data_IF_298796452189
#
_entry.id   IF_298796452189
#
_cell.length_a   1.000
_cell.length_b   1.000
_cell.length_c   1.000
_cell.angle_alpha   90.00
_cell.angle_beta   90.00
_cell.angle_gamma   90.00
#
_symmetry.space_group_name_H-M   'P 1'
#
loop_
_entity.id
_entity.type
_entity.pdbx_description
1 polymer ?
#
# COMPACT_ATOMS: atom_id res chain seq x y z
N UNK A 1 10.15 -6.96 -9.70
CA UNK A 1 8.40 -7.71 -9.83
C UNK A 1 7.03 -7.47 -8.76
N UNK A 2 7.87 -8.54 -7.61
CA UNK A 2 6.49 -8.49 -6.41
C UNK A 2 6.21 -7.36 -6.21
N UNK A 3 6.86 -6.04 -6.28
CA UNK A 3 6.40 -4.39 -5.95
C UNK A 3 5.57 -4.11 -6.78
N UNK A 4 6.11 -4.37 -7.94
CA UNK A 4 4.79 -4.34 -9.33
C UNK A 4 3.80 -4.93 -9.04
N UNK A 5 3.68 -6.40 -8.77
CA UNK A 5 2.24 -6.72 -8.53
C UNK A 5 1.70 -6.39 -7.78
N UNK A 6 2.18 -6.06 -6.69
CA UNK A 6 1.35 -5.46 -4.96
C UNK A 6 0.84 -3.99 -5.59
N UNK A 7 1.57 -3.37 -6.12
CA UNK A 7 0.50 -2.02 -6.53
C UNK A 7 0.20 -2.18 -7.88
N UNK A 8 0.08 -2.99 -8.65
CA UNK A 8 -1.14 -3.23 -9.65
C UNK A 8 -2.23 -4.10 -9.14
N UNK A 9 -2.40 -4.88 -7.63
CA UNK A 9 -2.82 -5.54 -6.92
C UNK A 9 -4.54 -3.89 -6.11
N UNK A 10 -3.07 -3.29 -6.01
CA UNK A 10 -3.80 -2.21 -5.60
C UNK A 10 -4.67 -1.22 -6.56
N UNK A 11 -4.01 -0.56 -6.92
CA UNK A 11 -4.78 0.69 -8.47
C UNK A 11 -4.80 0.01 -9.76
N UNK A 12 -4.24 -1.15 -9.61
CA UNK A 12 -3.93 -1.73 -11.24
C UNK A 12 -5.30 -1.77 -11.72
N UNK A 13 -6.18 -1.75 -13.10
CA UNK A 13 -6.58 -2.45 -13.84
C UNK A 13 -6.44 -3.30 -14.96
N UNK A 14 -7.05 -4.32 -15.62
CA UNK A 14 -7.01 -4.54 -16.61
C UNK A 14 -8.18 -4.73 -17.40
N UNK A 15 -8.20 -4.55 -18.62
CA UNK A 15 -9.35 -4.47 -19.59
C UNK A 15 -8.93 -5.12 -21.03
N UNK A 16 -10.25 -5.32 -21.57
CA UNK A 16 -10.17 -5.63 -22.91
C UNK A 16 -10.02 -4.48 -24.02
N UNK A 17 -9.67 -4.11 -25.06
CA UNK A 17 -9.72 -3.12 -26.17
C UNK A 17 -11.34 -3.56 -26.55
N UNK A 18 -11.70 -2.17 -26.87
CA UNK A 18 -13.19 -2.12 -27.39
C UNK A 18 -13.17 -2.17 -29.21
N UNK A 19 -11.55 -2.06 -29.82
CA UNK A 19 -11.48 -1.40 -31.23
C UNK A 19 -10.54 -3.18 -31.44
N UNK A 20 -10.24 -3.54 -30.72
CA UNK A 20 -9.55 -4.48 -31.32
C UNK A 20 -9.12 -5.71 -30.43
N UNK A 21 -10.15 -6.76 -31.24
CA UNK A 21 -10.26 -8.26 -30.62
C UNK A 21 -8.93 -8.71 -29.76
N UNK A 22 -9.45 -9.26 -28.82
CA UNK A 22 -8.56 -10.04 -28.50
C UNK A 22 -6.84 -9.46 -27.46
N UNK A 23 -7.26 -7.69 -27.41
CA UNK A 23 -6.14 -7.41 -27.26
C UNK A 23 -6.41 -6.57 -25.35
N UNK A 24 -5.56 -7.12 -24.72
CA UNK A 24 -5.56 -6.82 -23.37
C UNK A 24 -4.59 -5.43 -23.02
N UNK A 25 -4.97 -5.19 -22.14
CA UNK A 25 -4.17 -4.08 -21.65
C UNK A 25 -4.48 -3.93 -20.40
N UNK A 26 -3.32 -3.74 -19.70
CA UNK A 26 -3.22 -3.10 -18.23
C UNK A 26 -2.88 -1.63 -17.46
N UNK A 27 -3.38 -1.04 -17.20
CA UNK A 27 -3.36 -0.01 -16.51
C UNK A 27 -3.34 0.51 -15.49
N UNK A 28 -1.90 1.57 -14.89
CA UNK A 28 -1.60 1.55 -14.06
C UNK A 28 -1.93 3.81 -13.82
N UNK A 29 -3.00 3.98 -12.32
CA UNK A 29 -3.23 5.22 -12.36
C UNK A 29 -2.54 6.14 -11.01
N UNK A 30 -1.85 7.15 -10.95
CA UNK A 30 -0.85 7.52 -9.72
C UNK A 30 -0.65 9.45 -10.03
N UNK A 31 -1.17 9.72 -8.65
CA UNK A 31 -0.99 11.48 -8.62
C UNK A 31 0.56 11.82 -8.75
N UNK A 32 1.10 10.72 -8.76
CA UNK A 32 2.86 10.71 -8.52
C UNK A 32 3.04 9.95 -9.46
N UNK A 33 3.59 11.45 -11.04
CA UNK A 33 4.08 11.16 -11.85
C UNK A 33 6.08 10.48 -11.87
N UNK A 34 6.66 11.10 -11.03
CA UNK A 34 7.85 10.10 -10.67
C UNK A 34 7.80 8.52 -10.36
N UNK A 35 6.55 8.46 -9.57
CA UNK A 35 6.62 6.95 -8.99
C UNK A 35 6.36 6.27 -10.19
N UNK A 36 5.08 6.38 -11.14
CA UNK A 36 5.37 6.14 -12.24
C UNK A 36 6.44 5.49 -13.19
N UNK A 37 6.98 7.02 -13.24
CA UNK A 37 8.19 6.66 -14.23
C UNK A 37 9.10 5.27 -13.79
N UNK A 38 9.21 5.16 -12.27
CA UNK A 38 9.91 4.42 -11.53
C UNK A 38 9.23 2.84 -11.92
N UNK A 39 8.17 2.59 -11.66
CA UNK A 39 7.63 1.56 -12.21
C UNK A 39 7.78 1.42 -14.04
N UNK A 40 7.67 2.38 -14.56
CA UNK A 40 7.57 2.05 -16.15
C UNK A 40 9.35 1.50 -16.00
N UNK A 41 10.17 1.74 -15.71
CA UNK A 41 11.73 1.56 -15.57
C UNK A 41 11.77 -0.07 -15.29
N UNK A 42 10.82 -0.58 -13.82
CA UNK A 42 11.14 -1.81 -14.31
C UNK A 42 10.40 -3.14 -14.90
N UNK A 43 9.39 -2.08 -15.41
CA UNK A 43 8.57 -3.04 -17.03
C UNK A 43 9.79 -2.71 -17.93
N UNK A 44 10.45 -1.97 -18.06
CA UNK A 44 11.10 -2.12 -19.44
C UNK A 44 10.07 -1.46 -20.21
N UNK A 45 9.51 -0.75 -19.81
CA UNK A 45 8.37 -0.29 -20.92
C UNK A 45 8.57 0.74 -21.60
N UNK A 46 7.95 0.75 -22.82
CA UNK A 46 8.16 1.96 -24.20
C UNK A 46 6.80 2.51 -24.03
N UNK A 47 6.26 2.06 -23.41
CA UNK A 47 4.64 3.07 -23.41
C UNK A 47 4.53 4.42 -22.40
N UNK A 48 3.87 5.33 -23.04
CA UNK A 48 4.09 6.77 -22.88
C UNK A 48 3.41 7.09 -21.25
N UNK A 49 3.57 8.27 -20.26
CA UNK A 49 2.72 7.73 -19.05
C UNK A 49 2.00 9.89 -19.93
N UNK A 50 0.99 8.86 -19.55
CA UNK A 50 0.00 10.27 -19.70
C UNK A 50 -0.67 10.98 -18.30
N UNK A 51 -1.01 11.93 -19.21
CA UNK A 51 -1.94 12.83 -17.94
C UNK A 51 -3.41 13.31 -17.93
N UNK A 52 -3.90 12.70 -16.88
CA UNK A 52 -5.62 12.57 -16.63
C UNK A 52 -5.97 13.63 -16.29
N UNK A 53 -7.12 14.23 -16.73
CA UNK A 53 -7.63 15.74 -16.11
C UNK A 53 -8.82 14.98 -15.35
N UNK A 54 -9.15 14.77 -13.94
CA UNK A 54 -10.00 15.12 -13.54
C UNK A 54 -10.73 16.21 -13.91
N UNK A 55 -12.38 15.92 -14.36
CA UNK A 55 -13.27 17.38 -14.87
C UNK A 55 -14.06 17.37 -13.73
N UNK A 56 -13.68 17.49 -12.42
CA UNK A 56 -14.26 18.33 -11.45
C UNK A 56 -13.59 19.62 -11.28
N UNK A 57 -14.59 20.68 -10.43
CA UNK A 57 -13.56 21.95 -10.56
C UNK A 57 -12.65 22.17 -9.46
N UNK A 58 -12.09 21.39 -8.54
CA UNK A 58 -11.02 21.27 -8.11
C UNK A 58 -9.97 20.18 -8.52
N UNK A 59 -10.00 20.01 -10.18
CA UNK A 59 -9.58 19.00 -10.53
C UNK A 59 -7.87 18.49 -10.23
N UNK A 60 -7.40 17.22 -9.50
CA UNK A 60 -5.92 17.07 -9.57
C UNK A 60 -5.71 16.58 -11.03
N UNK A 61 -4.56 16.86 -11.33
CA UNK A 61 -3.70 15.74 -12.68
C UNK A 61 -3.53 14.73 -12.05
N UNK A 62 -3.97 13.36 -12.79
CA UNK A 62 -3.58 12.31 -12.40
C UNK A 62 -2.63 11.73 -13.59
N UNK A 63 -1.54 11.03 -13.13
CA UNK A 63 -1.08 10.30 -14.67
C UNK A 63 -1.34 8.89 -15.28
N UNK A 64 -1.45 8.52 -15.90
CA UNK A 64 -1.28 6.26 -16.14
C UNK A 64 -0.19 6.29 -17.23
N UNK A 65 -0.61 4.81 -16.79
CA UNK A 65 0.56 4.02 -18.17
C UNK A 65 -0.65 3.24 -17.94
N UNK A 66 -0.27 3.02 -19.24
CA UNK A 66 -1.24 1.85 -20.28
C UNK A 66 -0.42 0.98 -20.98
N UNK A 67 -0.41 0.08 -20.55
CA UNK A 67 0.85 -1.36 -21.18
C UNK A 67 -0.39 -2.39 -21.79
N UNK A 68 -0.23 -2.14 -23.26
CA UNK A 68 -0.78 -3.54 -24.37
C UNK A 68 0.19 -4.49 -24.31
N UNK A 69 -0.27 -5.45 -23.37
CA UNK A 69 0.83 -6.64 -23.42
C UNK A 69 -0.01 -7.69 -23.54
N UNK A 70 -0.35 -8.78 -23.88
CA UNK A 70 -1.04 -10.25 -23.40
C UNK A 70 -0.92 -10.84 -22.81
N UNK A 71 0.81 -11.22 -23.07
CA UNK A 71 1.43 -11.85 -22.29
C UNK A 71 1.50 -11.54 -20.57
N UNK A 72 1.51 -10.63 -20.47
CA UNK A 72 1.49 -9.80 -19.38
C UNK A 72 0.46 -9.69 -18.42
N UNK A 73 -0.71 -9.33 -19.10
CA UNK A 73 -2.06 -9.51 -18.86
C UNK A 73 -2.29 -10.83 -18.19
N UNK A 74 -2.14 -11.97 -19.21
CA UNK A 74 -2.88 -13.24 -18.94
C UNK A 74 -2.14 -13.74 -18.08
N UNK A 75 -0.73 -13.47 -17.64
CA UNK A 75 0.25 -13.76 -16.47
C UNK A 75 -0.44 -13.11 -14.51
N UNK A 76 -1.15 -12.03 -15.13
CA UNK A 76 -1.61 -11.14 -14.43
C UNK A 76 -2.98 -11.94 -13.77
N UNK A 77 -3.86 -12.41 -15.15
CA UNK A 77 -5.15 -13.15 -14.75
C UNK A 77 -5.03 -14.66 -14.16
N UNK A 78 -3.59 -14.94 -14.26
CA UNK A 78 -3.58 -16.68 -14.03
C UNK A 78 -3.23 -16.25 -12.63
N UNK A 79 -2.50 -15.40 -12.02
CA UNK A 79 -1.85 -14.96 -10.55
C UNK A 79 -3.36 -14.95 -10.10
N UNK A 80 -4.78 -14.62 -10.60
CA UNK A 80 -5.51 -14.04 -9.76
C UNK A 80 -6.09 -12.14 -10.08
N UNK A 81 -5.18 -11.98 -10.31
CA UNK A 81 -5.67 -10.27 -10.87
C UNK A 81 -6.59 -10.21 -12.55
N UNK A 82 -7.95 -10.25 -12.01
CA UNK A 82 -8.64 -10.35 -12.85
C UNK A 82 -9.28 -9.05 -13.34
N UNK A 83 -10.41 -8.54 -14.19
CA UNK A 83 -10.76 -7.29 -14.72
C UNK A 83 -11.99 -7.00 -13.44
N UNK A 84 -12.26 -5.74 -12.87
CA UNK A 84 -13.16 -5.22 -11.50
C UNK A 84 -12.75 -6.19 -10.66
N UNK A 85 -11.39 -6.02 -10.46
CA UNK A 85 -10.80 -7.34 -9.26
C UNK A 85 -11.47 -6.49 -7.60
N UNK A 86 -11.67 -5.59 -7.87
CA UNK A 86 -11.96 -4.84 -6.03
C UNK A 86 -12.90 -5.22 -5.32
N UNK A 87 -13.70 -6.18 -6.12
CA UNK A 87 -14.46 -6.97 -5.09
C UNK A 87 -14.36 -8.23 -4.64
N UNK A 88 -13.88 -8.89 -5.78
CA UNK A 88 -13.55 -10.53 -6.04
C UNK A 88 -11.84 -10.48 -6.20
N UNK A 89 -10.94 -9.91 -5.41
CA UNK A 89 -9.70 -10.17 -5.47
C UNK A 89 -9.43 -10.98 -4.28
N UNK A 90 -8.75 -12.38 -4.95
CA UNK A 90 -8.61 -13.51 -3.84
C UNK A 90 -6.90 -13.30 -3.28
N UNK A 91 -6.62 -13.85 -2.40
CA UNK A 91 -5.21 -14.25 -1.88
C UNK A 91 -4.54 -14.85 -2.76
N UNK A 92 -3.27 -14.24 -3.04
CA UNK A 92 -1.98 -13.91 -4.01
C UNK A 92 -1.34 -14.84 -4.15
N UNK A 93 -0.83 -15.85 -4.80
CA UNK A 93 0.54 -16.57 -4.32
C UNK A 93 1.39 -16.07 -4.96
N UNK A 94 2.13 -14.79 -3.81
CA UNK A 94 3.41 -14.45 -3.54
C UNK A 94 4.47 -15.26 -2.61
N UNK A 95 5.11 -15.61 -3.19
CA UNK A 95 6.12 -16.54 -2.40
C UNK A 95 6.78 -15.62 -1.04
N UNK A 96 7.45 -16.10 -0.04
CA UNK A 96 7.84 -15.59 1.54
C UNK A 96 8.53 -14.62 0.79
N UNK A 97 9.54 -14.81 0.31
CA UNK A 97 10.98 -13.94 -0.24
C UNK A 97 10.32 -13.10 -0.57
N UNK A 98 9.56 -12.76 -1.60
CA UNK A 98 8.92 -11.51 -2.16
C UNK A 98 7.77 -10.88 -1.58
N UNK A 99 7.65 -11.38 -0.41
CA UNK A 99 6.20 -11.07 0.52
C UNK A 99 6.78 -9.34 0.69
N UNK A 100 8.17 -9.07 1.16
CA UNK A 100 7.91 -7.55 1.93
C UNK A 100 7.72 -6.72 0.38
N UNK A 101 8.40 -6.88 -0.82
CA UNK A 101 8.34 -6.21 -1.78
C UNK A 101 6.40 -6.02 -2.14
N UNK A 102 5.69 -7.32 -2.10
CA UNK A 102 4.34 -7.41 -2.72
C UNK A 102 3.97 -6.15 -2.06
N UNK A 103 3.64 -6.55 -0.39
CA UNK A 103 3.24 -5.76 0.55
C UNK A 103 3.68 -4.45 0.60
N UNK A 104 4.56 -4.08 0.28
CA UNK A 104 5.35 -2.68 -0.02
C UNK A 104 4.12 -2.17 -1.32
N UNK A 105 4.78 -2.54 -2.41
CA UNK A 105 3.59 -2.66 -3.35
C UNK A 105 2.21 -1.77 -2.95
N UNK A 106 1.68 -3.09 -2.35
CA UNK A 106 0.25 -2.93 -2.41
C UNK A 106 -0.06 -1.82 -1.49
N UNK A 107 1.15 -1.30 -0.52
CA UNK A 107 0.94 -0.45 0.28
C UNK A 107 0.82 0.88 -0.11
N UNK A 108 1.58 0.76 -1.01
CA UNK A 108 2.33 2.51 -1.48
C UNK A 108 0.99 2.42 -2.72
N UNK A 109 -0.11 1.51 -3.05
CA UNK A 109 -1.43 1.68 -3.39
C UNK A 109 -2.32 2.43 -2.58
N UNK A 110 -2.60 1.34 -1.70
CA UNK A 110 -4.15 1.49 -0.87
C UNK A 110 -3.66 1.80 0.57
N UNK A 111 -2.31 1.29 1.17
CA UNK A 111 -2.03 1.48 1.92
C UNK A 111 -1.86 3.26 2.78
N UNK A 112 -2.63 3.11 4.00
CA UNK A 112 -2.20 4.22 4.59
C UNK A 112 -1.29 4.83 5.82
N UNK A 113 -0.71 6.15 5.98
CA UNK A 113 -0.30 6.50 6.81
C UNK A 113 -0.47 7.40 7.26
N UNK A 114 -0.16 7.71 8.61
CA UNK A 114 -1.13 8.89 9.46
C UNK A 114 -0.27 8.96 10.74
N UNK A 115 -0.06 10.74 11.19
CA UNK A 115 0.42 11.03 12.16
C UNK A 115 -0.48 11.70 12.90
N UNK A 116 -0.93 11.74 14.31
CA UNK A 116 -1.85 12.09 14.88
C UNK A 116 -1.48 12.48 16.28
N UNK A 117 -2.08 13.01 16.89
CA UNK A 117 -2.04 13.50 18.38
C UNK A 117 -2.84 13.26 19.41
N UNK A 118 -2.25 12.59 20.45
CA UNK A 118 -3.19 11.88 21.41
C UNK A 118 -2.34 12.85 22.85
N UNK A 119 -3.30 13.31 23.94
CA UNK A 119 -3.06 14.23 24.97
C UNK A 119 -1.35 14.53 24.22
N UNK A 120 -1.42 15.85 23.25
CA UNK A 120 -0.32 16.64 22.70
C UNK A 120 0.72 15.78 22.37
N UNK A 121 0.95 14.13 22.26
CA UNK A 121 2.04 13.39 22.24
C UNK A 121 1.68 12.96 20.40
N UNK A 122 2.54 12.82 19.18
CA UNK A 122 2.62 12.48 18.06
C UNK A 122 2.33 11.02 17.91
N UNK A 123 1.33 10.50 17.46
CA UNK A 123 1.46 8.94 17.09
C UNK A 123 1.56 8.37 15.94
N UNK A 124 1.96 7.22 15.57
CA UNK A 124 1.54 7.24 13.88
C UNK A 124 0.24 5.90 13.71
N UNK A 125 -0.02 5.63 12.76
CA UNK A 125 -0.91 4.63 12.35
C UNK A 125 -0.65 4.68 10.98
N UNK A 126 -0.71 2.82 10.70
CA UNK A 126 -0.91 2.59 9.39
C UNK A 126 -1.88 1.45 8.84
N UNK A 127 -1.58 1.36 8.34
CA UNK A 127 -2.73 0.15 7.50
C UNK A 127 -3.50 0.06 6.27
N UNK A 128 -4.29 -0.95 5.98
CA UNK A 128 -4.82 -1.16 4.47
C UNK A 128 -6.37 -1.08 4.77
N UNK A 129 -7.08 -0.50 3.89
CA UNK A 129 -8.35 -0.91 3.67
C UNK A 129 -9.33 -1.27 1.78
N UNK A 130 -9.86 -2.82 2.35
CA UNK A 130 -10.08 -3.52 0.98
C UNK A 130 -11.17 -3.62 1.73
N UNK A 131 -12.35 -4.17 0.26
CA UNK A 131 -13.87 -4.62 0.43
C UNK A 131 -13.26 -5.83 -0.24
N UNK A 132 -12.53 -6.82 -0.42
CA UNK A 132 -12.35 -8.21 -0.34
C UNK A 132 -11.93 -8.54 1.30
N UNK A 133 -13.30 -9.25 1.16
CA UNK A 133 -12.46 -10.10 3.03
C UNK A 133 -11.67 -11.08 2.95
N UNK A 134 -12.09 -12.34 1.84
CA UNK A 134 -10.62 -12.93 1.56
C UNK A 134 -9.56 -12.81 1.13
N UNK A 135 -9.24 -11.52 0.54
CA UNK A 135 -7.91 -10.93 0.16
C UNK A 135 -7.29 -10.39 1.80
N UNK A 136 -7.81 -9.45 2.64
CA UNK A 136 -7.57 -8.96 3.50
C UNK A 136 -7.16 -9.47 4.70
N UNK A 137 -8.00 -10.80 5.17
CA UNK A 137 -8.02 -11.55 6.09
C UNK A 137 -6.30 -12.28 5.42
N UNK A 138 -6.25 -12.69 4.56
CA UNK A 138 -5.00 -13.88 4.10
C UNK A 138 -3.41 -12.63 4.06
N UNK A 139 -3.70 -11.48 3.98
CA UNK A 139 -3.22 -11.07 4.15
C UNK A 139 -2.76 -10.13 5.17
N UNK A 140 -3.84 -9.92 6.20
CA UNK A 140 -4.14 -9.88 7.66
C UNK A 140 -3.10 -10.84 8.18
N UNK A 141 -3.40 -11.99 8.49
CA UNK A 141 -2.59 -13.45 8.57
C UNK A 141 -1.39 -13.42 8.60
N UNK A 142 -0.75 -13.07 6.93
CA UNK A 142 0.66 -13.62 6.67
C UNK A 142 1.61 -12.05 7.01
N UNK A 143 0.83 -11.14 7.18
CA UNK A 143 1.70 -9.67 7.27
C UNK A 143 2.03 -10.06 8.77
N UNK A 144 0.95 -10.30 9.94
CA UNK A 144 0.83 -10.03 10.91
C UNK A 144 2.01 -11.88 11.78
N UNK A 145 2.07 -12.43 10.83
CA UNK A 145 2.99 -13.72 11.00
C UNK A 145 4.58 -13.12 10.74
N UNK A 146 4.56 -12.67 9.64
CA UNK A 146 6.07 -11.83 9.12
C UNK A 146 6.70 -11.08 10.14
N UNK A 147 5.68 -10.26 10.74
CA UNK A 147 6.02 -9.06 11.22
C UNK A 147 6.15 -9.47 12.80
N UNK A 148 5.92 -11.27 13.19
CA UNK A 148 6.06 -11.75 14.25
C UNK A 148 4.95 -10.80 15.60
N UNK A 149 3.85 -10.83 15.14
CA UNK A 149 2.57 -9.91 16.02
C UNK A 149 1.18 -10.79 15.88
N UNK A 150 0.37 -10.92 17.21
CA UNK A 150 -0.82 -11.63 16.67
C UNK A 150 -1.41 -10.64 15.67
N UNK A 151 -2.48 -12.16 14.97
CA UNK A 151 -3.24 -11.46 14.22
C UNK A 151 -4.10 -10.13 14.34
N UNK A 152 -4.54 -9.46 13.50
CA UNK A 152 -5.60 -8.01 14.13
C UNK A 152 -6.82 -8.61 13.58
N UNK A 153 -7.49 -8.18 14.69
CA UNK A 153 -9.07 -8.10 14.48
C UNK A 153 -9.14 -7.08 12.92
N UNK A 154 -10.17 -7.80 12.18
CA UNK A 154 -10.31 -6.81 11.14
C UNK A 154 -11.61 -5.69 11.54
N UNK A 155 -11.69 -4.70 11.20
CA UNK A 155 -12.58 -3.46 11.41
C UNK A 155 -13.44 -3.58 10.19
N UNK A 156 -14.94 -3.84 10.33
CA UNK A 156 -15.45 -3.53 9.49
C UNK A 156 -16.50 -2.39 8.97
N UNK A 157 -16.49 -1.58 8.09
CA UNK A 157 -16.87 -0.55 8.22
C UNK A 157 -18.34 -0.93 7.46
N UNK A 158 -19.10 -0.63 7.75
CA UNK A 158 -21.23 -1.11 6.75
C UNK A 158 -21.80 0.25 7.02
N UNK A 159 -21.33 1.07 5.65
CA UNK A 159 -22.80 2.35 5.65
C UNK A 159 -23.76 2.09 5.25
N UNK A 160 -24.91 2.76 5.73
CA UNK A 160 -26.37 2.70 5.62
C UNK A 160 -26.37 2.06 4.07
N UNK A 161 -25.70 3.07 2.86
CA UNK A 161 -25.94 2.87 1.49
C UNK A 161 -24.22 2.66 0.96
N UNK A 162 -23.67 1.24 0.82
CA UNK A 162 -22.63 1.14 0.23
C UNK A 162 -21.76 -0.13 0.62
N UNK A 163 -21.07 -0.11 0.11
CA UNK A 163 -19.88 -1.32 -0.28
C UNK A 163 -19.32 -1.28 1.22
N UNK A 164 -19.49 -2.49 1.83
CA UNK A 164 -18.59 -2.98 3.14
C UNK A 164 -17.12 -3.16 3.03
N UNK A 165 -16.58 -2.21 3.63
CA UNK A 165 -14.86 -2.39 3.70
C UNK A 165 -14.51 -3.03 5.00
N UNK A 166 -13.78 -3.25 5.11
CA UNK A 166 -12.22 -4.01 5.71
C UNK A 166 -11.11 -2.87 6.36
N UNK A 167 -10.93 -3.21 7.59
CA UNK A 167 -9.54 -2.70 7.42
C UNK A 167 -8.38 -3.07 8.57
N UNK A 168 -7.08 -3.03 8.35
CA UNK A 168 -6.43 -3.56 9.26
C UNK A 168 -5.24 -2.54 9.81
N UNK A 169 -5.48 -2.36 10.85
CA UNK A 169 -4.86 -1.27 11.39
C UNK A 169 -3.54 -2.03 12.54
N UNK A 170 -2.51 -0.93 12.18
CA UNK A 170 -1.63 -1.38 13.12
C UNK A 170 -0.95 -0.15 13.47
N UNK A 171 -1.01 -0.08 15.22
CA UNK A 171 -0.25 1.24 15.80
C UNK A 171 0.94 1.13 15.97
N UNK A 172 1.54 2.27 16.63
CA UNK A 172 3.41 2.65 16.85
C UNK A 172 3.99 1.90 16.74
N UNK A 173 3.63 0.53 17.58
CA UNK A 173 5.05 -0.70 17.69
C UNK A 173 5.12 -1.38 16.26
N UNK A 174 3.89 -2.03 15.81
CA UNK A 174 3.22 -2.26 14.80
C UNK A 174 4.09 -1.89 13.53
N UNK A 175 3.70 -0.95 13.22
CA UNK A 175 3.76 0.42 12.30
C UNK A 175 5.63 0.25 12.01
N UNK A 176 6.03 0.31 13.63
CA UNK A 176 7.54 0.25 13.48
C UNK A 176 8.14 -0.60 12.73
N UNK A 177 8.09 -2.01 12.98
CA UNK A 177 7.92 -3.23 12.87
C UNK A 177 8.08 -3.68 11.25
N UNK A 178 6.16 -2.97 10.75
CA UNK A 178 6.16 -2.77 9.24
C UNK A 178 6.92 -1.80 8.59
N UNK A 179 7.31 -1.39 8.86
CA UNK A 179 8.34 0.00 7.73
C UNK A 179 9.82 -0.82 8.19
N UNK A 180 10.01 -1.19 9.34
CA UNK A 180 11.53 -2.24 9.14
C UNK A 180 11.43 -3.37 7.80
N UNK A 181 10.18 -4.20 7.90
CA UNK A 181 9.62 -4.86 7.21
C UNK A 181 9.39 -4.81 5.51
N UNK A 182 8.91 -3.30 5.33
CA UNK A 182 8.76 -2.95 3.80
C UNK A 182 10.45 -2.64 3.28
N UNK A 183 10.84 -2.11 4.33
CA UNK A 183 12.36 -1.09 4.04
C UNK A 183 13.34 -2.26 4.08
N UNK A 184 13.57 -3.03 4.56
CA UNK A 184 14.85 -4.01 5.18
C UNK A 184 15.81 -3.43 4.07
N UNK A 185 15.87 -4.17 2.81
CA UNK A 185 16.55 -3.79 1.77
C UNK A 185 16.48 -2.25 0.83
N UNK A 186 17.85 -2.23 0.32
CA UNK A 186 17.61 -0.76 -0.10
C UNK A 186 17.39 -0.77 -1.15
N UNK A 187 15.69 -0.68 -1.15
CA UNK A 187 14.87 -1.07 -2.78
C UNK A 187 14.63 0.35 -3.14
N UNK A 188 14.76 0.67 -4.29
CA UNK A 188 14.58 1.90 -5.01
C UNK A 188 13.19 2.50 -5.62
N UNK A 189 12.59 0.94 -5.21
CA UNK A 189 11.12 1.00 -5.63
C UNK A 189 9.71 1.24 -4.84
N UNK A 190 10.02 2.88 -4.37
CA UNK A 190 8.80 2.80 -2.82
C UNK A 190 8.28 4.25 -3.73
N UNK A 191 6.64 4.74 -2.46
CA UNK A 191 6.24 5.65 -3.16
C UNK A 191 6.91 7.21 -1.97
N UNK A 192 7.35 7.93 -2.71
CA UNK A 192 8.24 9.12 -1.59
C UNK A 192 7.30 9.86 -0.52
N UNK A 193 6.45 10.08 -0.90
CA UNK A 193 5.65 10.45 0.24
C UNK A 193 4.93 9.76 1.51
N UNK A 194 5.07 8.28 0.93
CA UNK A 194 4.27 7.61 2.00
C UNK A 194 5.45 7.34 3.09
N UNK A 195 7.17 6.60 2.84
CA UNK A 195 8.25 6.79 3.22
C UNK A 195 8.29 8.06 3.93
N UNK A 196 8.37 8.97 3.42
CA UNK A 196 8.60 10.58 4.04
C UNK A 196 7.75 10.70 5.42
N UNK A 197 6.79 10.29 5.73
CA UNK A 197 6.01 10.32 6.78
C UNK A 197 6.50 9.16 7.24
N UNK A 198 6.81 8.29 7.57
CA UNK A 198 7.31 6.88 8.59
C UNK A 198 8.80 7.98 9.05
N UNK A 199 9.71 8.43 7.96
CA UNK A 199 11.03 9.07 8.63
C UNK A 199 10.80 10.20 9.31
N UNK A 200 9.92 11.28 9.36
CA UNK A 200 9.36 12.08 9.56
C UNK A 200 8.92 11.61 11.27
N UNK A 201 8.26 10.78 11.22
CA UNK A 201 7.61 10.55 12.67
C UNK A 201 8.73 9.83 13.22
N UNK A 202 10.17 8.88 12.77
CA UNK A 202 11.85 8.76 13.17
C UNK A 202 12.03 9.94 13.83
N UNK A 203 12.40 10.69 13.06
CA UNK A 203 13.04 12.30 13.49
C UNK A 203 11.87 13.14 15.07
N UNK A 204 10.96 12.86 14.63
CA UNK A 204 10.52 13.67 16.24
C UNK A 204 10.98 13.52 17.35
N UNK A 205 10.64 14.08 18.27
CA UNK A 205 11.90 14.28 20.13
C UNK A 205 10.29 13.13 20.37
N UNK A 206 10.80 12.36 20.74
CA UNK A 206 10.09 10.83 22.11
C UNK A 206 10.63 11.44 23.49
N UNK A 207 9.03 11.58 24.13
CA UNK A 207 9.10 11.43 25.24
C UNK A 207 8.99 10.23 25.83
N UNK A 208 11.02 10.30 26.36
CA UNK A 208 11.24 8.68 27.10
C UNK A 208 10.20 8.36 28.35
N UNK A 209 10.14 7.40 28.53
CA UNK A 209 9.48 6.85 29.96
C UNK A 209 10.84 6.60 30.71
N UNK A 210 10.76 7.55 32.08
CA UNK A 210 11.59 6.82 33.00
C UNK A 210 11.22 6.44 34.18
N UNK A 211 11.89 4.90 33.92
CA UNK A 211 11.66 4.05 35.52
C UNK A 211 12.70 3.19 35.51
N UNK A 212 13.10 3.38 36.67
CA UNK A 212 14.48 3.60 37.79
C UNK A 212 15.90 3.96 37.42
N UNK A 213 15.23 5.19 36.76
CA UNK A 213 16.72 6.31 36.14
C UNK A 213 17.02 5.48 35.10
N UNK A 214 16.64 4.37 34.43
CA UNK A 214 16.51 4.25 33.27
C UNK A 214 15.65 5.13 31.91
N UNK A 215 16.02 5.70 30.83
CA UNK A 215 15.22 5.87 29.83
C UNK A 215 14.11 5.43 29.01
N UNK A 216 13.01 4.61 29.34
CA UNK A 216 12.78 3.65 28.43
C UNK A 216 11.75 4.11 27.12
N UNK A 217 11.84 3.96 26.52
CA UNK A 217 10.97 4.82 24.89
C UNK A 217 9.44 4.03 25.84
N UNK A 218 8.20 4.59 25.51
CA UNK A 218 7.05 4.13 25.88
C UNK A 218 6.51 3.06 25.20
N UNK A 219 5.98 2.08 25.85
CA UNK A 219 5.44 0.51 25.40
C UNK A 219 4.05 0.85 24.60
N UNK A 220 3.51 1.87 24.78
CA UNK A 220 2.46 2.58 24.32
C UNK A 220 2.51 3.54 22.86
N UNK A 221 4.06 3.34 22.89
CA UNK A 221 4.30 4.01 21.64
C UNK A 221 5.06 5.54 21.64
N UNK A 222 5.31 5.75 20.41
CA UNK A 222 6.31 6.69 20.86
C UNK A 222 5.58 8.25 21.15
N UNK A 223 5.71 8.77 22.28
CA UNK A 223 5.21 10.35 22.52
C UNK A 223 6.38 11.30 22.45
N UNK A 224 5.59 12.49 21.17
CA UNK A 224 6.39 13.20 20.66
C UNK A 224 6.11 14.70 21.17
N UNK A 225 7.05 15.49 22.22
CA UNK A 225 6.79 16.31 22.70
C UNK A 225 6.39 17.62 21.59
N UNK A 226 5.01 17.86 21.24
CA UNK A 226 4.96 18.76 20.28
C UNK A 226 4.91 20.38 20.98
N UNK A 227 5.74 21.15 21.08
CA UNK A 227 5.74 22.48 21.40
C UNK A 227 5.67 22.88 19.27
#
# INVERSE_FOLDING_TARGET
>A
MAYVLGYVAADGCIHTSKTRKNSLTFNITSKDKSHLVKIKNVLESEYKISAKFNGTKTGGVAYHIQVRNNTICNDLINIGIHQRKTHTLQPLPVPDEYFPDFVRGFFDGDGTVYLYKVNGTWQIKTGFVCVSLPFIDDLNTKLCKALNIPVKKLHEDKPKNGVVKYSIDLYVDDSKKFFDFMYKDDSSLFLTRKKKKFEKWKTLKRRGYIKNNDIYPSKVGWHLNGK
#
